data_IF_920096977352
#
_entry.id   IF_920096977352
#
_cell.length_a   1.000
_cell.length_b   1.000
_cell.length_c   1.000
_cell.angle_alpha   90.00
_cell.angle_beta   90.00
_cell.angle_gamma   90.00
#
_symmetry.space_group_name_H-M   'P 1'
#
loop_
_entity.id
_entity.type
_entity.pdbx_description
1 polymer ?
#
# COMPACT_ATOMS: atom_id res chain seq x y z
N UNK A 1 -58.15 14.12 -7.25
CA UNK A 1 -57.80 15.06 -6.15
C UNK A 1 -57.89 14.68 -4.64
N UNK A 2 -58.69 13.78 -4.46
CA UNK A 2 -58.90 13.16 -3.40
C UNK A 2 -57.63 12.33 -2.84
N UNK A 3 -57.61 11.44 -3.53
CA UNK A 3 -56.12 10.26 -3.15
C UNK A 3 -55.09 11.06 -2.72
N UNK A 4 -54.57 11.98 -3.06
CA UNK A 4 -53.27 12.75 -2.80
C UNK A 4 -53.76 13.59 -1.41
N UNK A 5 -55.14 13.93 -1.24
CA UNK A 5 -54.93 14.82 -0.04
C UNK A 5 -55.20 13.66 1.42
N UNK A 6 -55.85 12.55 0.67
CA UNK A 6 -56.17 11.48 2.07
C UNK A 6 -54.63 10.49 2.04
N UNK A 7 -53.48 10.80 0.81
CA UNK A 7 -52.05 9.94 1.40
C UNK A 7 -51.66 11.34 2.64
N UNK A 8 -51.32 12.58 1.89
CA UNK A 8 -50.51 13.16 2.50
C UNK A 8 -51.49 13.90 4.40
N UNK A 9 -52.46 13.48 4.06
CA UNK A 9 -52.72 13.65 5.72
C UNK A 9 -52.51 12.04 6.44
N UNK A 10 -52.40 11.19 5.71
CA UNK A 10 -51.67 9.43 6.29
C UNK A 10 -50.27 10.18 6.87
N UNK A 11 -49.56 10.61 5.60
CA UNK A 11 -48.07 11.11 5.81
C UNK A 11 -47.84 11.89 7.06
N UNK A 12 -48.62 12.67 6.98
CA UNK A 12 -48.66 13.85 8.23
C UNK A 12 -49.04 13.12 9.82
N UNK A 13 -50.24 12.23 9.35
CA UNK A 13 -50.01 11.46 10.91
C UNK A 13 -49.44 10.60 11.38
N UNK A 14 -48.52 9.93 10.55
CA UNK A 14 -47.24 9.15 10.71
C UNK A 14 -46.06 9.92 11.24
N UNK A 15 -45.99 11.34 10.57
CA UNK A 15 -44.76 12.40 11.14
C UNK A 15 -45.10 12.64 12.73
N UNK A 16 -46.65 12.76 12.61
CA UNK A 16 -47.27 13.21 13.88
C UNK A 16 -46.60 12.00 15.40
N UNK A 17 -46.96 10.75 14.77
CA UNK A 17 -46.99 9.48 15.44
C UNK A 17 -45.53 9.82 15.63
N UNK A 18 -44.58 9.96 14.87
CA UNK A 18 -42.94 9.57 15.02
C UNK A 18 -42.42 10.73 15.68
N UNK A 19 -42.89 11.99 15.73
CA UNK A 19 -42.70 13.32 16.43
C UNK A 19 -43.10 12.94 17.71
N UNK A 20 -44.09 12.74 18.29
CA UNK A 20 -44.79 12.42 19.41
C UNK A 20 -43.83 11.33 20.27
N UNK A 21 -43.47 10.04 19.57
CA UNK A 21 -42.81 8.90 20.39
C UNK A 21 -41.40 9.81 20.40
N UNK A 22 -41.12 10.50 19.63
CA UNK A 22 -39.52 11.24 19.83
C UNK A 22 -39.60 12.41 20.82
N UNK A 23 -40.88 12.64 21.06
CA UNK A 23 -41.00 13.62 22.38
C UNK A 23 -41.28 13.17 23.74
N UNK A 24 -41.37 11.87 23.87
CA UNK A 24 -41.81 11.12 24.48
C UNK A 24 -40.38 10.49 25.46
N UNK A 25 -39.88 10.14 24.65
CA UNK A 25 -38.40 9.74 24.70
C UNK A 25 -37.28 10.63 24.82
N UNK A 26 -37.29 11.54 25.80
CA UNK A 26 -36.58 12.64 25.97
C UNK A 26 -34.92 12.22 26.19
N UNK A 27 -35.02 10.93 26.84
CA UNK A 27 -33.36 10.23 27.05
C UNK A 27 -33.10 10.09 25.91
N UNK A 28 -33.71 9.18 25.19
CA UNK A 28 -33.01 9.22 23.74
C UNK A 28 -32.51 9.85 22.77
N UNK A 29 -33.74 10.62 22.58
CA UNK A 29 -33.49 12.01 21.71
C UNK A 29 -32.08 12.70 22.42
N UNK A 30 -31.97 12.77 23.63
CA UNK A 30 -30.53 13.40 24.16
C UNK A 30 -29.31 12.77 23.62
N UNK A 31 -29.50 11.41 23.64
CA UNK A 31 -28.27 10.53 23.38
C UNK A 31 -28.05 10.77 21.55
N UNK A 32 -29.04 10.23 20.74
CA UNK A 32 -29.26 10.96 19.75
C UNK A 32 -28.66 11.87 18.75
N UNK A 33 -28.47 13.15 19.50
CA UNK A 33 -27.94 14.12 19.67
C UNK A 33 -26.71 14.53 19.97
N UNK A 34 -26.34 14.31 21.40
CA UNK A 34 -25.24 14.29 22.01
C UNK A 34 -24.10 13.62 21.74
N UNK A 35 -24.05 12.56 21.09
CA UNK A 35 -23.17 11.54 20.93
C UNK A 35 -22.87 11.85 20.02
N UNK A 36 -23.33 12.44 18.66
CA UNK A 36 -22.53 12.77 17.68
C UNK A 36 -21.99 13.98 17.70
N UNK A 37 -22.29 15.41 18.46
CA UNK A 37 -21.86 16.47 19.36
C UNK A 37 -20.25 15.68 19.95
N UNK A 38 -20.37 14.83 21.00
CA UNK A 38 -19.10 14.91 21.61
C UNK A 38 -18.25 13.47 20.33
N UNK A 39 -18.40 13.24 19.50
CA UNK A 39 -17.68 12.75 18.91
C UNK A 39 -17.17 13.28 17.67
N UNK A 40 -17.77 14.18 16.97
CA UNK A 40 -17.49 15.39 16.16
C UNK A 40 -16.56 16.99 16.87
N UNK A 41 -17.05 17.00 17.88
CA UNK A 41 -16.37 18.63 18.68
C UNK A 41 -14.75 18.32 18.53
N UNK A 42 -14.57 16.83 19.00
CA UNK A 42 -12.77 17.02 19.35
C UNK A 42 -12.32 16.50 18.53
N UNK A 43 -13.17 16.04 17.20
CA UNK A 43 -12.35 16.31 15.88
C UNK A 43 -12.17 17.54 15.44
N UNK A 44 -13.77 18.47 15.24
CA UNK A 44 -13.42 19.41 14.88
C UNK A 44 -12.35 20.17 15.62
N UNK A 45 -12.10 20.33 17.13
CA UNK A 45 -11.09 21.13 17.75
C UNK A 45 -9.88 20.63 17.04
N UNK A 46 -9.62 18.92 16.78
CA UNK A 46 -8.41 18.92 16.35
C UNK A 46 -7.78 19.46 15.16
N UNK A 47 -8.47 19.88 14.40
CA UNK A 47 -8.98 20.18 13.17
C UNK A 47 -8.18 21.45 13.18
N UNK A 48 -9.38 22.29 13.71
CA UNK A 48 -8.91 24.04 13.69
C UNK A 48 -7.73 23.91 14.43
N UNK A 49 -6.86 23.18 15.58
CA UNK A 49 -5.47 23.42 16.66
C UNK A 49 -4.59 23.12 15.76
N UNK A 50 -5.04 22.48 14.20
CA UNK A 50 -3.72 21.08 13.69
C UNK A 50 -4.37 22.26 11.65
N UNK A 51 -4.21 23.56 11.50
CA UNK A 51 -4.40 23.69 10.12
C UNK A 51 -4.14 23.35 8.89
N UNK A 52 -2.64 22.81 9.24
CA UNK A 52 -2.17 22.14 8.28
C UNK A 52 -1.29 21.10 8.77
N UNK A 53 -1.37 19.86 8.07
CA UNK A 53 -0.84 18.40 8.64
C UNK A 53 0.23 18.60 7.80
N UNK A 54 1.41 18.56 8.19
CA UNK A 54 2.68 17.86 7.38
C UNK A 54 2.68 16.50 6.96
N UNK A 55 2.77 15.98 6.00
CA UNK A 55 2.38 14.88 5.95
C UNK A 55 4.14 13.86 5.38
N UNK A 56 4.63 15.08 4.91
CA UNK A 56 5.84 14.99 4.39
C UNK A 56 7.15 16.21 4.36
N UNK A 57 7.78 16.31 5.31
CA UNK A 57 8.80 17.77 5.39
C UNK A 57 10.07 17.56 4.30
N UNK A 58 9.58 16.93 3.02
CA UNK A 58 10.41 16.85 1.99
C UNK A 58 11.80 16.37 2.84
N UNK A 59 12.42 15.59 1.41
CA UNK A 59 13.87 14.97 1.44
C UNK A 59 14.58 14.96 0.17
N UNK A 60 15.66 15.53 0.93
CA UNK A 60 16.78 15.86 -0.44
C UNK A 60 17.79 13.86 -0.33
N UNK A 61 17.64 13.62 -1.25
CA UNK A 61 18.75 12.05 -0.97
C UNK A 61 20.01 12.41 -1.33
N UNK A 62 20.56 11.98 -0.60
CA UNK A 62 22.42 12.14 -1.00
C UNK A 62 22.76 10.72 -2.19
N UNK A 63 23.44 11.12 -2.79
CA UNK A 63 24.07 10.42 -4.26
C UNK A 63 24.69 9.29 -3.32
N UNK A 64 24.76 7.89 -4.30
CA UNK A 64 25.38 6.66 -3.92
C UNK A 64 25.89 6.33 -5.09
N UNK A 65 27.52 5.82 -4.75
CA UNK A 65 28.47 5.85 -5.79
C UNK A 65 28.85 4.12 -5.80
N UNK A 66 28.04 3.24 -6.64
CA UNK A 66 27.98 2.28 -7.02
C UNK A 66 29.12 1.54 -8.40
N UNK A 67 30.28 0.64 -7.44
CA UNK A 67 31.02 0.05 -8.00
C UNK A 67 31.42 -0.96 -8.93
N UNK A 68 30.01 -1.78 -8.97
CA UNK A 68 30.15 -3.02 -9.44
C UNK A 68 30.58 -4.10 -8.86
N UNK A 69 31.08 -4.30 -7.27
CA UNK A 69 32.17 -4.78 -6.48
C UNK A 69 31.32 -5.58 -5.14
N UNK A 70 32.03 -6.13 -4.15
CA UNK A 70 31.35 -7.00 -3.42
C UNK A 70 31.52 -5.70 -2.00
N UNK A 71 32.30 -4.66 -2.51
CA UNK A 71 31.94 -3.27 -1.04
C UNK A 71 30.15 -3.18 -1.40
N UNK A 72 29.64 -3.25 -2.53
CA UNK A 72 28.50 -2.67 -2.72
C UNK A 72 26.96 -3.96 -2.37
N UNK A 73 27.47 -5.03 -2.68
CA UNK A 73 26.94 -6.58 -2.22
C UNK A 73 26.86 -6.47 -0.10
N UNK A 74 27.78 -6.04 0.26
CA UNK A 74 28.07 -5.26 1.72
C UNK A 74 27.08 -4.44 1.84
N UNK A 75 26.56 -3.41 1.17
CA UNK A 75 26.20 -2.58 1.55
C UNK A 75 24.43 -3.23 1.55
N UNK A 76 24.03 -3.88 1.33
CA UNK A 76 22.81 -5.13 1.17
C UNK A 76 22.96 -5.93 2.33
N UNK A 77 23.32 -5.77 2.94
CA UNK A 77 23.87 -6.59 4.49
C UNK A 77 24.13 -7.91 4.00
N UNK A 78 24.47 -8.40 2.95
CA UNK A 78 25.05 -9.76 2.98
C UNK A 78 26.43 -9.96 2.81
N UNK A 79 27.00 -10.73 4.02
CA UNK A 79 28.62 -10.47 4.32
C UNK A 79 28.92 -12.16 3.24
N UNK A 80 29.31 -11.76 2.04
CA UNK A 80 29.72 -12.99 1.30
C UNK A 80 31.04 -13.29 1.77
N UNK A 81 31.34 -14.96 1.76
CA UNK A 81 32.39 -15.17 2.24
C UNK A 81 33.33 -15.59 0.68
N UNK A 82 32.51 -15.90 0.00
CA UNK A 82 34.03 -15.96 -1.43
C UNK A 82 32.73 -16.30 -2.08
N UNK A 83 32.60 -15.52 -3.80
CA UNK A 83 31.81 -16.27 -4.83
C UNK A 83 32.55 -17.09 -5.94
N UNK A 84 32.39 -17.49 -6.20
CA UNK A 84 32.44 -18.87 -6.85
C UNK A 84 31.62 -18.86 -8.57
N UNK A 85 31.79 -18.25 -9.33
CA UNK A 85 30.72 -18.61 -10.78
C UNK A 85 30.48 -20.33 -10.93
N UNK A 86 29.48 -20.64 -11.23
CA UNK A 86 29.18 -22.32 -11.73
C UNK A 86 28.25 -22.09 -13.18
N UNK A 87 29.03 -22.91 -13.82
CA UNK A 87 28.73 -22.54 -15.43
C UNK A 87 27.47 -23.61 -15.43
N UNK A 88 26.26 -23.68 -15.83
CA UNK A 88 24.91 -24.35 -16.30
C UNK A 88 25.11 -24.52 -17.85
N UNK A 89 25.06 -25.57 -18.16
CA UNK A 89 24.71 -25.87 -19.69
C UNK A 89 23.47 -25.61 -20.33
N UNK A 90 22.43 -25.50 -19.43
CA UNK A 90 20.46 -25.10 -19.88
C UNK A 90 20.22 -23.88 -18.55
N UNK A 91 19.39 -23.42 -19.32
CA UNK A 91 18.63 -22.39 -18.35
C UNK A 91 17.53 -23.11 -17.56
N UNK A 92 16.79 -23.78 -18.13
CA UNK A 92 15.97 -24.91 -17.23
C UNK A 92 16.84 -25.35 -16.17
N UNK A 93 17.99 -25.73 -15.89
CA UNK A 93 18.90 -26.52 -14.95
C UNK A 93 18.88 -25.35 -14.01
N UNK A 94 19.62 -24.40 -14.48
CA UNK A 94 19.93 -22.92 -13.67
C UNK A 94 18.93 -22.78 -13.08
N UNK A 95 17.55 -22.98 -13.58
CA UNK A 95 16.18 -22.36 -12.92
C UNK A 95 16.09 -23.62 -11.79
N UNK A 96 16.26 -24.63 -12.32
CA UNK A 96 15.46 -25.54 -10.91
C UNK A 96 16.41 -25.49 -9.96
N UNK A 97 17.57 -24.92 -10.31
CA UNK A 97 18.89 -25.01 -8.80
C UNK A 97 18.77 -24.18 -8.39
N UNK A 98 18.23 -23.02 -8.88
CA UNK A 98 17.81 -21.39 -8.12
C UNK A 98 16.66 -21.81 -7.33
N UNK A 99 15.52 -22.38 -8.11
CA UNK A 99 14.42 -22.74 -6.99
C UNK A 99 14.84 -23.59 -6.16
N UNK A 100 15.35 -24.38 -6.11
CA UNK A 100 15.57 -25.64 -4.93
C UNK A 100 16.41 -24.74 -4.09
N UNK A 101 17.02 -23.73 -4.10
CA UNK A 101 18.07 -22.97 -3.20
C UNK A 101 16.81 -21.47 -2.43
N UNK A 102 15.75 -21.73 -2.86
CA UNK A 102 14.83 -20.94 -1.88
C UNK A 102 14.72 -21.70 -0.89
N UNK A 103 14.56 -20.86 0.57
CA UNK A 103 14.23 -21.47 2.10
C UNK A 103 12.86 -21.92 1.85
N UNK A 104 12.47 -23.35 1.89
CA UNK A 104 10.95 -23.76 2.13
C UNK A 104 10.28 -22.75 3.15
N UNK A 105 9.52 -21.91 2.80
CA UNK A 105 8.47 -21.07 3.25
C UNK A 105 8.41 -20.88 4.79
N UNK A 106 9.43 -19.94 5.47
CA UNK A 106 9.22 -19.15 6.87
C UNK A 106 8.60 -17.95 6.52
N UNK A 107 7.59 -17.71 7.05
CA UNK A 107 7.05 -16.35 6.85
C UNK A 107 7.34 -15.63 7.97
N UNK A 108 7.69 -14.47 7.63
CA UNK A 108 8.41 -13.16 8.31
C UNK A 108 9.66 -13.38 8.95
N UNK A 109 11.10 -13.74 8.31
CA UNK A 109 12.23 -13.43 8.84
C UNK A 109 12.77 -12.69 7.09
N UNK A 110 13.15 -11.60 7.90
CA UNK A 110 13.76 -10.50 6.61
C UNK A 110 15.18 -10.74 6.08
N UNK A 111 15.75 -11.99 6.23
CA UNK A 111 16.79 -12.34 5.90
C UNK A 111 16.65 -13.53 4.71
N UNK A 112 16.68 -12.88 3.65
CA UNK A 112 16.83 -14.10 1.84
C UNK A 112 18.28 -15.06 2.60
N UNK A 113 18.15 -16.20 3.59
CA UNK A 113 19.12 -16.67 3.43
C UNK A 113 19.49 -17.97 2.37
N UNK A 114 20.02 -16.84 1.48
CA UNK A 114 20.77 -17.66 0.11
C UNK A 114 21.48 -18.56 0.79
N UNK A 115 21.24 -19.79 0.29
CA UNK A 115 21.77 -20.94 0.61
C UNK A 115 22.95 -20.96 -0.04
N UNK A 116 23.23 -21.42 -1.35
CA UNK A 116 24.82 -21.70 -2.40
C UNK A 116 24.64 -20.29 -3.35
N UNK A 117 23.62 -20.23 -3.94
CA UNK A 117 23.02 -19.62 -5.42
C UNK A 117 22.61 -18.13 -4.67
N UNK A 118 23.03 -17.02 -4.99
CA UNK A 118 22.23 -15.69 -5.16
C UNK A 118 21.47 -15.12 -6.40
N UNK A 119 21.59 -15.46 -7.51
CA UNK A 119 20.86 -14.99 -9.19
C UNK A 119 21.71 -16.07 -9.77
N UNK A 120 20.93 -16.19 -11.18
CA UNK A 120 21.49 -16.33 -12.46
C UNK A 120 21.43 -15.71 -13.37
N UNK A 121 22.34 -15.72 -14.37
CA UNK A 121 22.49 -15.05 -15.45
C UNK A 121 22.81 -15.88 -16.74
N UNK A 122 21.77 -15.57 -18.22
CA UNK A 122 21.59 -15.94 -19.09
C UNK A 122 22.20 -15.41 -19.99
N UNK A 123 23.35 -15.45 -20.65
CA UNK A 123 24.05 -14.73 -21.81
C UNK A 123 23.86 -15.00 -23.31
N UNK A 124 22.45 -14.55 -23.44
CA UNK A 124 22.46 -15.18 -25.40
C UNK A 124 22.88 -14.31 -26.19
N UNK A 125 22.88 -12.87 -26.25
CA UNK A 125 23.75 -12.44 -27.52
C UNK A 125 25.39 -11.53 -26.57
N UNK A 126 26.29 -12.05 -27.02
CA UNK A 126 27.89 -11.40 -26.80
C UNK A 126 28.39 -11.21 -27.70
N UNK A 127 28.12 -9.71 -28.71
CA UNK A 127 29.22 -9.80 -29.92
C UNK A 127 29.81 -8.45 -29.74
N UNK A 128 31.05 -8.37 -29.43
CA UNK A 128 31.72 -7.22 -29.48
C UNK A 128 32.09 -6.77 -30.26
N UNK A 129 31.68 -6.80 -32.10
CA UNK A 129 31.73 -6.82 -33.20
C UNK A 129 30.48 -6.20 -33.63
N UNK A 130 29.63 -6.73 -33.55
CA UNK A 130 28.10 -6.21 -33.61
C UNK A 130 27.71 -5.41 -32.55
N UNK A 131 28.50 -4.99 -31.23
CA UNK A 131 28.01 -4.58 -30.54
C UNK A 131 26.84 -4.83 -29.41
N UNK A 132 26.19 -5.84 -29.77
CA UNK A 132 24.87 -6.62 -29.37
C UNK A 132 25.53 -6.86 -27.93
N UNK A 133 24.36 -6.81 -26.94
CA UNK A 133 24.28 -7.75 -25.67
C UNK A 133 23.22 -7.61 -25.23
N UNK A 134 22.83 -9.22 -25.54
CA UNK A 134 21.41 -9.69 -24.86
C UNK A 134 21.99 -10.73 -23.99
N UNK A 135 21.02 -10.31 -22.45
CA UNK A 135 20.72 -11.30 -21.35
C UNK A 135 19.74 -10.81 -20.79
N UNK A 136 19.78 -12.01 -19.75
CA UNK A 136 18.69 -11.73 -18.95
C UNK A 136 18.98 -12.73 -17.19
N UNK A 137 18.79 -11.63 -16.51
CA UNK A 137 18.83 -11.69 -15.08
C UNK A 137 17.67 -12.89 -14.60
N UNK A 138 18.41 -13.58 -13.44
CA UNK A 138 17.02 -14.04 -13.16
C UNK A 138 17.84 -14.15 -11.03
N UNK A 139 16.15 -13.59 -10.77
CA UNK A 139 16.59 -13.37 -9.30
C UNK A 139 15.48 -14.14 -8.59
N UNK A 140 16.24 -15.37 -6.87
CA UNK A 140 15.21 -15.72 -6.39
C UNK A 140 14.19 -14.89 -5.98
N UNK A 141 13.05 -15.00 -6.13
CA UNK A 141 12.07 -14.23 -5.79
C UNK A 141 10.96 -14.42 -5.04
N UNK A 142 10.30 -14.07 -3.78
CA UNK A 142 8.96 -14.50 -3.02
C UNK A 142 8.11 -13.82 -3.58
N UNK A 143 6.59 -14.63 -3.49
CA UNK A 143 5.28 -14.11 -4.39
C UNK A 143 5.30 -12.63 -3.63
N UNK A 144 5.86 -12.35 -3.09
CA UNK A 144 5.49 -10.62 -2.26
C UNK A 144 6.87 -9.71 -2.65
N UNK A 145 7.45 -10.04 -3.44
CA UNK A 145 8.31 -9.04 -4.21
C UNK A 145 7.82 -8.81 -5.45
N UNK A 146 6.64 -8.97 -5.78
CA UNK A 146 6.89 -8.45 -7.09
C UNK A 146 6.74 -7.98 -7.97
N UNK A 147 7.59 -7.47 -9.05
CA UNK A 147 8.12 -5.83 -9.79
C UNK A 147 6.73 -5.59 -10.15
N UNK A 148 5.81 -4.59 -9.75
CA UNK A 148 4.73 -4.52 -10.51
C UNK A 148 4.82 -3.37 -11.61
N UNK A 149 5.57 -4.13 -12.59
CA UNK A 149 5.69 -3.35 -13.86
C UNK A 149 4.18 -3.47 -14.66
N UNK A 150 3.23 -4.46 -14.30
CA UNK A 150 1.96 -4.65 -15.41
C UNK A 150 0.73 -4.31 -14.15
N UNK A 151 0.79 -3.68 -13.13
CA UNK A 151 -0.03 -3.32 -12.05
C UNK A 151 -0.23 -1.95 -12.04
N UNK A 152 -1.76 -1.47 -13.20
CA UNK A 152 -1.74 -0.28 -13.70
C UNK A 152 -2.24 0.49 -12.17
N UNK A 153 -2.14 -0.05 -11.03
CA UNK A 153 -2.61 0.41 -9.75
C UNK A 153 -1.12 1.08 -8.88
N UNK A 154 -0.25 0.06 -9.35
CA UNK A 154 1.15 0.46 -8.34
C UNK A 154 1.22 2.19 -9.27
N UNK A 155 0.72 2.78 -9.85
CA UNK A 155 0.87 4.33 -10.24
C UNK A 155 -0.45 5.04 -10.07
N UNK A 156 -1.41 4.54 -9.14
CA UNK A 156 -2.40 5.05 -8.40
C UNK A 156 -2.57 6.64 -7.89
N UNK A 157 -0.96 6.62 -7.18
CA UNK A 157 -0.67 7.38 -6.36
C UNK A 157 1.08 8.11 -6.68
N UNK A 158 1.85 7.88 -7.83
CA UNK A 158 2.59 8.44 -8.20
C UNK A 158 3.56 9.47 -7.61
N UNK A 159 2.83 10.80 -6.58
CA UNK A 159 3.55 11.55 -5.95
C UNK A 159 3.29 11.40 -4.61
N UNK A 160 2.36 9.96 -4.40
CA UNK A 160 1.68 9.69 -3.09
C UNK A 160 3.15 9.69 -1.98
N UNK A 161 2.86 10.16 -0.41
CA UNK A 161 3.78 9.98 0.76
C UNK A 161 4.29 8.89 1.11
N UNK A 162 5.47 8.41 0.46
CA UNK A 162 6.14 7.04 0.37
C UNK A 162 6.74 7.18 1.64
N UNK A 163 6.82 5.94 2.87
CA UNK A 163 7.50 6.15 4.47
C UNK A 163 8.71 5.78 4.00
N UNK A 164 9.27 5.44 2.38
CA UNK A 164 10.15 5.05 2.60
C UNK A 164 11.52 6.09 2.01
N UNK A 165 11.97 6.12 3.21
CA UNK A 165 13.02 7.27 3.32
C UNK A 165 14.42 6.43 2.85
N UNK A 166 14.60 5.09 2.21
CA UNK A 166 15.77 4.75 2.01
C UNK A 166 16.45 5.59 0.49
N UNK A 167 17.63 5.49 0.64
CA UNK A 167 18.09 6.94 -0.78
C UNK A 167 18.23 5.71 -1.68
N UNK A 168 18.02 4.06 -2.11
CA UNK A 168 17.04 3.45 -3.25
C UNK A 168 16.34 2.61 -2.60
N UNK A 169 15.28 2.80 -3.23
CA UNK A 169 13.49 2.04 -2.73
C UNK A 169 13.74 0.80 -2.35
N UNK A 170 13.32 0.18 -1.48
CA UNK A 170 13.06 -0.93 -1.34
C UNK A 170 12.16 -1.65 -1.90
N UNK A 171 11.26 -1.34 -3.27
CA UNK A 171 10.22 -1.96 -3.89
C UNK A 171 10.31 -0.93 -5.30
N UNK A 172 10.90 -1.31 -6.58
CA UNK A 172 11.69 -3.01 -6.34
C UNK A 172 12.92 -3.23 -5.82
N UNK A 173 13.53 -4.79 -5.15
CA UNK A 173 14.44 -4.87 -4.09
C UNK A 173 15.46 -4.63 -4.85
N UNK A 174 16.15 -3.40 -5.49
CA UNK A 174 17.06 -3.57 -6.30
C UNK A 174 18.23 -3.71 -5.58
N UNK A 175 18.84 -3.14 -4.54
CA UNK A 175 19.48 -3.79 -3.74
C UNK A 175 19.88 -4.60 -2.91
N UNK A 176 18.76 -5.28 -2.63
CA UNK A 176 18.93 -6.30 -1.80
C UNK A 176 18.96 -7.56 -2.57
N UNK A 177 18.50 -7.27 -3.87
CA UNK A 177 19.11 -8.37 -4.75
C UNK A 177 20.38 -8.40 -5.27
N UNK A 178 21.20 -6.98 -4.96
CA UNK A 178 22.28 -6.97 -5.46
C UNK A 178 22.26 -6.23 -7.15
N UNK A 179 21.20 -6.39 -7.73
CA UNK A 179 20.80 -6.22 -9.21
C UNK A 179 20.94 -5.03 -9.64
N UNK A 180 21.35 -4.00 -9.33
CA UNK A 180 22.05 -2.84 -9.67
C UNK A 180 23.35 -2.97 -9.94
N UNK A 181 24.48 -3.74 -8.91
CA UNK A 181 25.46 -4.00 -8.89
C UNK A 181 25.80 -5.32 -10.27
N UNK A 182 25.25 -5.83 -10.51
CA UNK A 182 25.34 -6.80 -11.04
C UNK A 182 25.29 -6.41 -12.46
N UNK A 183 24.18 -5.51 -12.92
CA UNK A 183 23.83 -4.92 -14.07
C UNK A 183 25.16 -4.13 -14.47
N UNK A 184 25.96 -2.86 -13.50
CA UNK A 184 26.29 -2.28 -13.73
C UNK A 184 28.26 -2.55 -14.39
N UNK A 185 28.19 -3.82 -13.26
CA UNK A 185 29.54 -4.88 -13.36
C UNK A 185 29.49 -5.14 -14.98
N UNK A 186 28.25 -6.09 -15.39
CA UNK A 186 28.30 -6.81 -16.74
C UNK A 186 28.48 -5.61 -17.76
N UNK A 187 27.56 -4.75 -17.61
CA UNK A 187 27.90 -3.52 -18.66
C UNK A 187 28.86 -2.83 -18.70
N UNK A 188 29.65 -2.40 -17.80
CA UNK A 188 31.04 -1.68 -18.07
C UNK A 188 32.10 -2.31 -18.37
N UNK A 189 32.06 -4.25 -17.92
CA UNK A 189 32.58 -5.05 -18.49
C UNK A 189 32.37 -5.58 -20.33
N UNK A 190 31.49 -4.70 -21.03
CA UNK A 190 30.94 -5.26 -22.14
C UNK A 190 31.55 -3.64 -22.66
N UNK A 191 31.11 -2.85 -22.08
CA UNK A 191 31.38 -1.42 -22.76
C UNK A 191 33.18 -1.29 -22.83
N UNK A 192 33.87 -1.97 -21.72
CA UNK A 192 35.24 -1.67 -21.87
C UNK A 192 35.99 -2.66 -23.15
N UNK A 193 34.85 -4.06 -23.49
CA UNK A 193 35.71 -4.45 -24.69
C UNK A 193 35.29 -4.10 -25.55
N UNK A 194 34.21 -3.79 -25.64
CA UNK A 194 33.81 -3.12 -27.14
C UNK A 194 34.91 -1.58 -27.41
N UNK A 195 35.23 -0.99 -26.49
CA UNK A 195 35.95 0.49 -27.17
C UNK A 195 37.09 0.62 -26.55
N UNK A 196 37.58 -0.63 -25.80
CA UNK A 196 39.26 -0.63 -25.72
C UNK A 196 39.89 0.60 -24.71
N UNK A 197 38.54 1.45 -24.27
CA UNK A 197 39.36 2.35 -23.44
C UNK A 197 38.99 1.77 -21.57
N UNK A 198 40.30 1.58 -21.13
CA UNK A 198 40.02 1.39 -19.39
C UNK A 198 39.82 2.43 -18.82
N UNK A 199 39.82 3.47 -19.43
CA UNK A 199 39.10 4.76 -18.44
C UNK A 199 37.69 4.44 -18.05
N UNK A 200 36.88 3.93 -19.43
CA UNK A 200 35.46 3.85 -19.36
C UNK A 200 34.87 2.79 -17.90
N UNK A 201 35.80 2.03 -17.43
CA UNK A 201 35.10 0.73 -16.69
C UNK A 201 35.68 1.74 -15.00
N UNK A 202 36.15 2.54 -15.12
CA UNK A 202 36.69 3.08 -13.63
C UNK A 202 35.80 4.28 -13.07
N UNK A 203 35.04 4.77 -14.53
CA UNK A 203 33.99 5.72 -14.00
C UNK A 203 33.40 4.93 -12.95
N UNK A 204 32.84 5.40 -12.05
CA UNK A 204 31.87 5.15 -11.07
C UNK A 204 30.30 5.67 -10.88
N UNK A 205 29.45 4.72 -11.04
CA UNK A 205 27.77 5.04 -11.03
C UNK A 205 27.14 5.94 -10.38
N UNK A 206 26.93 7.25 -10.43
CA UNK A 206 26.08 7.66 -9.37
C UNK A 206 24.86 7.41 -9.25
N UNK A 207 24.37 7.05 -8.10
CA UNK A 207 22.73 7.49 -8.27
C UNK A 207 22.44 7.70 -7.18
N UNK A 208 21.44 9.13 -7.94
CA UNK A 208 20.37 9.76 -6.85
C UNK A 208 18.88 9.67 -7.02
N UNK A 209 18.28 9.14 -5.44
CA UNK A 209 16.66 9.33 -5.47
C UNK A 209 16.29 11.06 -6.40
N UNK A 210 15.17 11.32 -6.76
CA UNK A 210 14.41 12.24 -7.46
C UNK A 210 14.01 13.02 -5.79
N UNK A 211 14.62 14.44 -5.47
CA UNK A 211 14.01 15.09 -4.28
C UNK A 211 12.80 14.45 -4.25
N UNK A 212 12.27 14.53 -2.92
CA UNK A 212 10.64 14.51 -2.51
C UNK A 212 10.45 16.12 -2.01
N UNK A 213 9.11 16.51 -3.00
CA UNK A 213 8.83 17.90 -2.25
C UNK A 213 7.81 17.67 -1.09
N UNK A 214 7.93 18.83 0.14
CA UNK A 214 7.48 18.75 0.92
C UNK A 214 5.85 18.83 0.90
N UNK A 215 5.46 18.00 1.53
CA UNK A 215 3.66 17.60 1.17
C UNK A 215 2.67 18.05 2.35
N UNK A 216 2.15 19.04 2.09
CA UNK A 216 1.01 19.64 3.33
C UNK A 216 -0.17 18.83 3.32
N UNK A 217 -1.05 18.65 4.17
CA UNK A 217 -2.19 18.59 3.56
C UNK A 217 -3.27 19.85 4.55
N UNK A 218 -3.99 19.96 4.00
CA UNK A 218 -5.08 20.74 4.60
C UNK A 218 -5.88 19.71 5.74
N UNK A 219 -6.19 20.52 6.85
CA UNK A 219 -6.64 19.03 8.00
C UNK A 219 -8.63 19.25 7.66
N UNK A 220 -9.19 20.34 6.57
CA UNK A 220 -10.20 20.12 6.41
C UNK A 220 -10.30 18.58 5.16
N UNK A 221 -9.27 18.22 4.69
CA UNK A 221 -8.69 17.30 3.28
C UNK A 221 -9.18 15.96 4.41
N UNK A 222 -8.66 16.29 5.08
CA UNK A 222 -8.96 15.02 6.23
C UNK A 222 -9.97 14.65 6.81
N UNK A 223 -10.64 16.25 7.39
CA UNK A 223 -12.01 16.03 7.87
C UNK A 223 -13.05 15.39 6.73
N UNK A 224 -13.15 15.95 5.52
CA UNK A 224 -14.09 15.21 4.61
C UNK A 224 -13.38 13.54 4.43
N UNK A 225 -12.45 13.32 4.46
CA UNK A 225 -11.98 11.75 4.32
C UNK A 225 -12.87 11.15 5.54
N UNK A 226 -12.71 11.86 6.66
CA UNK A 226 -13.74 10.75 8.17
C UNK A 226 -15.24 11.10 8.09
N UNK A 227 -15.68 12.18 7.59
CA UNK A 227 -17.42 12.48 7.17
C UNK A 227 -18.06 11.17 7.53
N UNK A 228 -18.35 10.32 6.30
CA UNK A 228 -18.53 8.88 5.66
C UNK A 228 -18.91 8.09 7.40
N UNK A 229 -17.44 8.16 8.25
CA UNK A 229 -17.21 7.85 9.68
C UNK A 229 -18.47 7.67 10.58
N UNK A 230 -18.65 9.65 10.60
CA UNK A 230 -19.05 10.24 11.65
C UNK A 230 -20.89 10.17 11.38
N UNK A 231 -21.36 10.27 9.87
CA UNK A 231 -22.88 9.73 9.65
C UNK A 231 -22.86 8.34 9.81
N UNK A 232 -22.06 7.64 9.86
CA UNK A 232 -21.97 6.54 9.39
C UNK A 232 -22.58 6.19 11.48
N UNK A 233 -22.09 6.15 11.83
CA UNK A 233 -22.26 6.40 13.40
C UNK A 233 -23.77 6.98 13.95
N UNK A 234 -24.10 8.21 13.16
CA UNK A 234 -25.25 8.85 13.45
C UNK A 234 -26.29 7.99 12.85
N UNK A 235 -26.42 7.51 11.60
CA UNK A 235 -27.29 6.64 10.85
C UNK A 235 -27.61 5.52 11.47
N UNK A 236 -26.11 4.91 12.00
CA UNK A 236 -26.40 3.21 12.74
C UNK A 236 -27.31 3.78 13.79
N UNK A 237 -26.91 4.35 14.79
CA UNK A 237 -27.77 4.80 16.12
C UNK A 237 -29.54 4.61 15.65
N UNK A 238 -29.82 5.66 14.58
CA UNK A 238 -31.04 5.87 14.17
C UNK A 238 -31.98 4.55 13.63
N UNK A 239 -30.86 3.66 13.07
CA UNK A 239 -31.23 2.91 12.28
C UNK A 239 -31.25 1.57 13.68
N UNK A 240 -31.25 1.20 14.57
CA UNK A 240 -31.02 0.28 15.77
C UNK A 240 -32.06 0.78 16.38
N UNK A 241 -32.82 2.02 16.79
CA UNK A 241 -33.63 2.40 17.56
C UNK A 241 -35.53 2.48 16.66
N UNK A 242 -35.05 2.28 15.41
CA UNK A 242 -36.22 2.50 14.29
C UNK A 242 -36.33 0.75 14.47
N UNK A 243 -35.57 0.14 14.02
CA UNK A 243 -35.77 -1.36 13.96
C UNK A 243 -36.30 -1.79 15.54
N UNK A 244 -35.64 -1.58 16.78
CA UNK A 244 -35.97 -2.06 17.96
C UNK A 244 -37.79 -1.10 18.09
N UNK A 245 -37.73 -0.23 17.83
CA UNK A 245 -39.36 0.06 18.00
C UNK A 245 -40.10 -1.00 16.63
N UNK A 246 -40.23 -0.91 15.46
CA UNK A 246 -40.77 -1.91 14.67
C UNK A 246 -40.57 -2.98 15.26
N UNK A 247 -39.52 -4.14 15.93
CA UNK A 247 -39.78 -4.98 16.63
C UNK A 247 -40.64 -5.33 17.80
N UNK A 248 -40.76 -4.27 18.33
CA UNK A 248 -41.78 -3.95 19.73
C UNK A 248 -43.26 -3.71 19.13
N UNK A 249 -43.48 -3.27 18.26
CA UNK A 249 -45.03 -3.41 18.02
C UNK A 249 -44.96 -4.16 17.28
N UNK A 250 -44.17 -4.72 16.44
CA UNK A 250 -44.85 -6.25 16.12
C UNK A 250 -45.13 -7.69 17.02
N UNK A 251 -44.37 -7.02 18.60
CA UNK A 251 -44.83 -8.61 19.69
C UNK A 251 -45.91 -7.88 20.32
N UNK A 252 -46.18 -6.85 20.30
CA UNK A 252 -47.49 -6.26 20.90
C UNK A 252 -48.89 -6.87 19.89
N UNK A 253 -48.36 -6.20 18.55
CA UNK A 253 -49.59 -6.82 17.67
C UNK A 253 -49.97 -7.98 17.69
N UNK A 254 -49.07 -9.26 17.94
CA UNK A 254 -49.15 -10.66 18.06
C UNK A 254 -49.53 -11.11 19.43
N UNK A 255 -49.67 -10.82 20.27
CA UNK A 255 -50.09 -10.82 21.64
C UNK A 255 -51.62 -10.89 21.54
N UNK A 256 -51.88 -8.99 20.68
CA UNK A 256 -53.90 -9.15 20.92
C UNK A 256 -54.02 -9.84 19.72
N UNK A 257 -53.94 -10.15 19.27
CA UNK A 257 -54.10 -10.93 18.13
C UNK A 257 -54.45 -12.39 18.41
N UNK A 258 -53.82 -13.15 19.25
CA UNK A 258 -53.30 -14.55 19.81
C UNK A 258 -54.71 -14.51 21.41
N UNK A 259 -54.66 -13.00 21.72
CA UNK A 259 -55.54 -13.23 22.96
C UNK A 259 -57.22 -13.03 22.67
N UNK A 260 -57.20 -12.36 20.96
CA UNK A 260 -58.68 -12.40 20.62
C UNK A 260 -59.05 -13.89 20.16
N UNK A 261 -58.46 -14.93 19.82
CA UNK A 261 -58.14 -16.11 19.40
C UNK A 261 -58.71 -17.18 20.38
N UNK A 262 -58.52 -16.67 21.58
CA UNK A 262 -59.07 -17.55 22.73
C UNK A 262 -59.87 -17.32 23.53
#
# INVERSE_FOLDING_TARGET
MSVCRDRCRQFALLLWKDWVLVRRNKLWTFFEIVLPLLFALPLVLLIVKYQTVELNPGELFNMINIKGGPTDLEMSGVKLKTITPVKFDDEAKMLSELKSNLPNNTRGSTICSIKDYVFGISLYEFDTSARNLKYRFFVPEDSNDEWKLSNENAWEDPFGVTLNRQEIPSQPPYLTTAFITFQYSLESIFIKKVTGKEEAANETLHLRRFPEPPEKQNSLVLLIGFMPVLWGMTVFMNLLHTGREIAAEKYTTKVDINAQLS
#
